data_IF_149077575308
#
_entry.id   IF_149077575308
#
_cell.length_a   1.000
_cell.length_b   1.000
_cell.length_c   1.000
_cell.angle_alpha   90.00
_cell.angle_beta   90.00
_cell.angle_gamma   90.00
#
_symmetry.space_group_name_H-M   'P 1'
#
loop_
_entity.id
_entity.type
_entity.pdbx_description
1 polymer ?
#
# COMPACT_ATOMS: atom_id res chain seq x y z
N UNK A 1 -13.02 -16.05 -1.99
CA UNK A 1 -11.71 -15.65 -0.95
C UNK A 1 -11.02 -15.01 -1.61
N UNK A 2 -10.44 -14.43 -0.59
CA UNK A 2 -9.14 -13.64 -1.12
C UNK A 2 -7.19 -15.14 -2.02
N UNK A 3 -7.31 -14.55 -2.51
CA UNK A 3 -6.28 -15.44 -3.41
C UNK A 3 -4.73 -14.96 -2.96
N UNK A 4 -4.74 -15.46 -1.91
CA UNK A 4 -3.50 -15.39 -0.62
C UNK A 4 -1.77 -16.00 -1.71
N UNK A 5 -2.22 -16.76 -2.53
CA UNK A 5 -0.98 -16.95 -3.51
C UNK A 5 -0.73 -15.81 -4.37
N UNK A 6 -1.29 -15.21 -4.99
CA UNK A 6 -1.18 -13.88 -5.30
C UNK A 6 -0.36 -12.69 -4.48
N UNK A 7 -1.04 -12.51 -3.39
CA UNK A 7 -0.74 -11.88 -2.79
C UNK A 7 0.88 -12.03 -1.71
N UNK A 8 1.14 -13.36 -1.47
CA UNK A 8 2.72 -13.25 -0.74
C UNK A 8 3.44 -13.64 -1.84
N UNK A 9 2.93 -14.07 -3.23
CA UNK A 9 3.71 -13.96 -4.18
C UNK A 9 4.38 -12.55 -4.56
N UNK A 10 3.38 -11.72 -4.26
CA UNK A 10 3.77 -10.07 -4.32
C UNK A 10 4.15 -9.56 -3.55
N UNK A 11 4.47 -9.47 -2.29
CA UNK A 11 5.27 -9.19 -1.09
C UNK A 11 6.63 -10.36 -1.18
N UNK A 12 6.64 -11.46 -1.73
CA UNK A 12 8.22 -11.86 -1.54
C UNK A 12 8.66 -11.39 -3.35
N UNK A 13 7.88 -10.95 -4.36
CA UNK A 13 8.34 -10.06 -5.25
C UNK A 13 9.13 -8.63 -4.74
N UNK A 14 8.30 -7.95 -3.83
CA UNK A 14 8.78 -6.73 -3.58
C UNK A 14 9.60 -7.03 -2.73
N UNK A 15 10.38 -8.04 -2.06
CA UNK A 15 11.09 -8.12 -0.88
C UNK A 15 12.50 -9.09 -1.79
N UNK A 16 12.58 -9.41 -2.72
CA UNK A 16 13.59 -10.24 -3.19
C UNK A 16 14.57 -9.59 -3.27
N UNK A 17 14.98 -8.21 -3.76
CA UNK A 17 15.97 -7.55 -3.78
C UNK A 17 16.32 -6.62 -2.58
N UNK A 18 17.07 -6.52 -1.68
CA UNK A 18 17.80 -5.67 -0.69
C UNK A 18 17.80 -4.39 -0.95
N UNK A 19 18.98 -4.16 -2.27
CA UNK A 19 19.11 -2.74 -2.35
C UNK A 19 17.99 -1.76 -3.36
N UNK A 20 17.24 -2.60 -4.09
CA UNK A 20 16.02 -2.27 -4.35
C UNK A 20 14.92 -1.68 -3.56
N UNK A 21 15.04 -2.47 -2.28
CA UNK A 21 13.71 -2.14 -1.21
C UNK A 21 13.79 -1.07 -0.83
N UNK A 22 14.83 -0.05 -0.74
CA UNK A 22 14.78 1.53 -0.30
C UNK A 22 14.01 1.97 -1.52
N UNK A 23 14.07 2.10 -2.56
CA UNK A 23 13.55 2.40 -3.68
C UNK A 23 11.97 1.95 -3.77
N UNK A 24 11.54 0.70 -3.74
CA UNK A 24 10.27 0.39 -3.35
C UNK A 24 9.44 0.42 -1.98
N UNK A 25 10.26 1.05 -0.92
CA UNK A 25 9.68 2.05 0.31
C UNK A 25 9.39 3.30 -0.38
N UNK A 26 10.22 4.19 -1.35
CA UNK A 26 9.95 5.43 -1.53
C UNK A 26 9.05 5.25 -2.30
N UNK A 27 9.01 4.38 -3.46
CA UNK A 27 7.56 4.60 -4.26
C UNK A 27 6.14 4.48 -3.54
N UNK A 28 6.15 3.27 -2.36
CA UNK A 28 5.19 3.16 -1.43
C UNK A 28 4.93 4.35 -1.37
N UNK A 29 5.78 5.21 -0.27
CA UNK A 29 5.53 6.62 0.34
C UNK A 29 4.84 7.62 -0.58
N UNK A 30 5.62 8.11 -2.00
CA UNK A 30 4.72 8.98 -2.92
C UNK A 30 3.03 8.41 -3.34
N UNK A 31 2.84 7.46 -3.23
CA UNK A 31 1.60 6.60 -4.08
C UNK A 31 1.22 7.06 -2.70
N UNK A 32 1.44 7.00 -1.28
CA UNK A 32 0.48 7.32 -0.30
C UNK A 32 0.26 8.50 -0.18
N UNK A 33 1.06 9.52 -0.56
CA UNK A 33 1.16 10.85 -0.55
C UNK A 33 0.19 11.26 -1.72
N UNK A 34 0.27 10.46 -3.06
CA UNK A 34 -0.43 11.03 -3.93
C UNK A 34 -2.10 10.38 -3.70
N UNK A 35 -2.20 9.47 -2.99
CA UNK A 35 -3.34 9.16 -2.58
C UNK A 35 -3.95 10.66 -1.63
N UNK A 36 -3.27 10.98 -0.39
CA UNK A 36 -3.93 11.76 0.10
C UNK A 36 -4.26 12.90 -0.68
N UNK A 37 -3.31 14.08 -2.03
CA UNK A 37 -3.55 14.42 -2.38
C UNK A 37 -4.91 14.37 -3.32
N UNK A 38 -4.86 13.61 -3.79
CA UNK A 38 -6.34 12.98 -4.79
C UNK A 38 -7.67 13.46 -3.54
N UNK A 39 -7.32 12.85 -2.61
CA UNK A 39 -8.44 12.95 -1.31
C UNK A 39 -8.87 14.63 -0.73
N UNK A 40 -7.61 15.48 -0.57
CA UNK A 40 -7.91 16.78 -0.63
C UNK A 40 -8.28 17.45 -1.81
N UNK A 41 -8.93 17.12 -2.51
CA UNK A 41 -9.02 17.46 -4.20
C UNK A 41 -8.32 18.77 -4.65
N UNK A 42 -7.09 18.82 -4.26
CA UNK A 42 -6.12 19.79 -5.12
C UNK A 42 -5.94 19.73 -6.07
N UNK A 43 -5.21 19.86 -7.03
CA UNK A 43 -4.94 20.02 -8.34
C UNK A 43 -4.26 19.49 -8.96
N UNK A 44 -4.64 18.31 -9.62
CA UNK A 44 -3.63 17.39 -9.97
C UNK A 44 -1.87 17.90 -10.17
N UNK A 45 -1.53 18.69 -10.15
CA UNK A 45 -0.17 19.13 -10.44
C UNK A 45 0.63 18.91 -9.33
N UNK A 46 0.42 18.16 -8.08
CA UNK A 46 1.46 17.86 -6.97
C UNK A 46 1.41 16.58 -7.07
N UNK A 47 0.37 15.64 -7.73
CA UNK A 47 0.00 13.98 -7.71
C UNK A 47 1.88 13.72 -8.82
N UNK A 48 2.68 13.32 -8.42
CA UNK A 48 3.98 12.68 -8.88
C UNK A 48 3.82 11.31 -10.23
N UNK A 49 2.61 10.69 -9.58
CA UNK A 49 2.46 9.35 -10.39
C UNK A 49 1.07 9.85 -11.52
N UNK A 50 1.17 11.19 -12.07
CA UNK A 50 0.52 11.65 -13.00
C UNK A 50 -0.78 10.24 -13.73
N UNK A 51 0.75 9.60 -13.98
CA UNK A 51 -0.07 8.44 -15.34
C UNK A 51 -0.86 7.06 -14.63
N UNK A 52 -0.79 7.24 -13.17
CA UNK A 52 -2.02 6.79 -12.60
C UNK A 52 -2.86 7.40 -11.86
N UNK A 53 -3.07 8.33 -11.98
CA UNK A 53 -4.10 9.52 -11.23
C UNK A 53 -5.64 8.95 -11.34
N UNK A 54 -5.92 8.12 -12.87
CA UNK A 54 -7.02 7.43 -12.97
C UNK A 54 -7.20 6.34 -12.24
N UNK A 55 -6.27 5.53 -11.89
CA UNK A 55 -6.22 4.38 -10.85
C UNK A 55 -6.19 4.59 -9.22
N UNK A 56 -5.36 5.78 -9.35
CA UNK A 56 -5.15 6.33 -8.22
C UNK A 56 -6.88 6.77 -7.33
N UNK A 57 -7.73 7.33 -7.96
CA UNK A 57 -8.80 8.09 -7.61
C UNK A 57 -9.83 7.37 -7.19
N UNK A 58 -9.91 5.98 -7.56
CA UNK A 58 -11.07 5.06 -7.35
C UNK A 58 -10.08 4.43 -5.31
N UNK A 59 -9.11 4.39 -5.64
CA UNK A 59 -7.98 3.32 -4.14
C UNK A 59 -7.97 4.96 -3.10
N UNK A 60 -7.92 6.05 -3.26
CA UNK A 60 -7.91 6.71 -3.02
C UNK A 60 -9.60 7.03 -1.67
N UNK A 61 -10.39 6.93 -2.54
CA UNK A 61 -12.13 7.25 -1.89
C UNK A 61 -12.63 6.02 -1.33
N UNK A 62 -11.83 4.96 -1.31
CA UNK A 62 -12.19 3.65 -0.33
C UNK A 62 -11.06 3.46 0.24
N UNK A 63 -9.86 4.07 0.44
CA UNK A 63 -8.89 3.82 1.69
C UNK A 63 -9.70 4.75 2.35
N UNK A 64 -9.83 6.14 1.85
CA UNK A 64 -9.84 7.53 3.29
C UNK A 64 -8.83 7.50 3.81
N UNK A 65 -8.37 8.84 4.35
CA UNK A 65 -7.11 8.79 5.32
C UNK A 65 -6.83 8.13 6.22
N UNK A 66 -7.72 7.70 6.77
CA UNK A 66 -7.48 6.56 7.76
C UNK A 66 -6.68 5.13 7.27
N UNK A 67 -7.21 4.60 6.20
CA UNK A 67 -6.85 3.74 5.36
C UNK A 67 -5.39 3.77 4.40
N UNK A 68 -5.03 5.31 4.46
CA UNK A 68 -3.95 5.82 3.82
C UNK A 68 -2.85 6.04 5.35
N UNK A 69 -3.14 6.35 6.22
CA UNK A 69 -2.40 6.45 7.87
C UNK A 69 -2.24 5.13 8.06
N UNK A 70 -2.80 4.46 7.96
CA UNK A 70 -2.81 2.58 8.29
C UNK A 70 -1.89 1.92 7.43
N UNK A 71 -1.89 2.55 5.95
CA UNK A 71 -0.63 1.84 5.04
C UNK A 71 0.79 2.32 5.35
N UNK A 72 0.93 3.49 5.30
CA UNK A 72 2.00 4.42 6.16
C UNK A 72 2.58 3.42 7.04
N UNK A 73 1.68 3.20 8.18
CA UNK A 73 2.44 2.97 9.37
C UNK A 73 3.19 1.59 9.28
N UNK A 74 2.06 0.91 8.03
CA UNK A 74 2.95 -0.63 7.92
C UNK A 74 4.09 -0.52 7.01
N UNK A 75 4.45 0.35 6.08
CA UNK A 75 5.66 0.99 5.53
C UNK A 75 6.73 1.12 6.63
N UNK A 76 6.21 2.09 7.19
CA UNK A 76 7.32 2.68 8.36
C UNK A 76 7.67 1.55 9.25
N UNK A 77 7.22 0.53 9.81
CA UNK A 77 7.30 -0.74 10.22
C UNK A 77 7.84 -1.77 9.52
N UNK A 78 8.10 -1.64 8.26
CA UNK A 78 8.68 -2.57 7.67
C UNK A 78 10.19 -1.85 6.99
N UNK A 79 10.71 -0.60 7.11
CA UNK A 79 11.45 -0.33 6.77
C UNK A 79 11.84 0.09 8.32
N UNK A 80 11.71 0.34 9.23
CA UNK A 80 12.44 -0.22 10.85
C UNK A 80 12.93 -1.46 10.82
N UNK A 81 12.14 -2.18 10.51
CA UNK A 81 12.62 -4.10 10.15
C UNK A 81 13.66 -4.16 9.55
N UNK A 82 13.65 -3.93 8.06
CA UNK A 82 15.04 -3.71 7.15
C UNK A 82 15.70 -3.39 8.03
N UNK A 83 16.03 -2.09 9.11
CA UNK A 83 17.03 -1.54 9.57
C UNK A 83 17.63 -2.10 10.26
N UNK A 84 17.09 -3.25 11.08
CA UNK A 84 17.28 -4.02 12.12
C UNK A 84 17.76 -5.34 11.78
N UNK A 85 18.56 -5.99 10.06
CA UNK A 85 18.25 -6.94 9.01
C UNK A 85 17.42 -8.11 9.55
N UNK A 86 15.99 -7.65 9.95
CA UNK A 86 14.76 -8.60 9.65
C UNK A 86 14.20 -8.82 7.85
N UNK A 87 13.60 -10.22 8.49
CA UNK A 87 13.46 -10.51 7.05
C UNK A 87 12.58 -9.38 5.88
N UNK A 88 12.67 -8.91 5.50
CA UNK A 88 11.58 -7.77 4.11
C UNK A 88 10.35 -8.08 4.00
N UNK A 89 10.21 -9.76 3.35
CA UNK A 89 9.43 -9.85 3.11
C UNK A 89 7.88 -9.98 4.47
N UNK A 90 8.81 -10.59 5.86
CA UNK A 90 7.72 -10.66 6.80
C UNK A 90 6.97 -9.19 7.26
N UNK A 91 7.68 -8.65 6.55
CA UNK A 91 6.96 -6.88 7.47
C UNK A 91 5.76 -6.28 5.96
N UNK A 92 6.31 -7.17 4.85
CA UNK A 92 5.15 -6.55 3.89
C UNK A 92 4.07 -7.89 4.28
N UNK A 93 4.07 -9.18 4.13
CA UNK A 93 3.01 -9.94 5.17
C UNK A 93 2.38 -9.78 6.15
N UNK A 94 3.02 -9.16 6.98
CA UNK A 94 2.03 -8.30 8.32
C UNK A 94 1.15 -7.47 7.77
N UNK A 95 1.69 -6.26 6.66
CA UNK A 95 0.70 -5.31 5.95
C UNK A 95 0.10 -5.84 5.45
N UNK A 96 0.17 -7.04 4.98
CA UNK A 96 -0.93 -7.12 3.41
C UNK A 96 -1.95 -7.81 4.75
N UNK A 97 -2.14 -8.59 5.39
CA UNK A 97 -2.33 -9.25 6.33
C UNK A 97 -3.93 -8.43 7.04
N UNK A 98 -2.87 -7.45 7.53
CA UNK A 98 -3.39 -5.97 8.66
C UNK A 98 -4.67 -5.27 7.36
N UNK A 99 -4.27 -5.01 5.89
CA UNK A 99 -5.14 -4.57 5.12
C UNK A 99 -6.18 -5.14 4.69
N UNK A 100 -6.16 -6.98 4.69
CA UNK A 100 -7.01 -7.49 4.29
C UNK A 100 -8.36 -8.20 5.25
N UNK A 101 -7.85 -8.18 6.79
CA UNK A 101 -8.50 -7.88 8.07
C UNK A 101 -9.54 -6.86 8.08
N UNK A 102 -8.90 -5.60 7.57
CA UNK A 102 -9.93 -4.75 8.09
C UNK A 102 -10.93 -4.04 6.52
N UNK A 103 -10.63 -4.79 5.25
CA UNK A 103 -11.30 -4.60 4.38
C UNK A 103 -12.91 -4.70 4.56
N UNK A 104 -13.85 -3.73 4.04
CA UNK A 104 -15.12 -4.60 4.35
C UNK A 104 -15.37 -5.28 3.46
N UNK A 105 -16.40 -6.17 4.31
CA UNK A 105 -16.74 -7.52 3.19
C UNK A 105 -17.85 -6.80 2.19
N UNK A 106 -17.06 -7.70 0.60
CA UNK A 106 -18.45 -7.61 -0.36
C UNK A 106 -19.52 -7.35 0.08
N UNK A 107 -20.41 -6.76 0.17
CA UNK A 107 -21.75 -6.39 0.25
C UNK A 107 -22.29 -7.76 -0.42
N UNK A 108 -23.51 -8.36 -0.08
CA UNK A 108 -24.35 -9.54 -0.29
C UNK A 108 -25.09 -9.18 -1.23
N UNK A 109 -24.69 -9.74 -2.60
CA UNK A 109 -25.63 -9.32 -3.70
C UNK A 109 -26.82 -9.71 -3.65
N UNK A 110 -27.69 -8.94 -3.46
CA UNK A 110 -29.43 -9.11 -3.06
C UNK A 110 -29.44 -9.87 -4.80
N UNK A 111 -29.80 -10.93 -4.77
CA UNK A 111 -30.46 -11.87 -5.59
C UNK A 111 -31.91 -11.04 -5.73
#
# INVERSE_FOLDING_TARGET
DPDWKVLFDSTKALSQDREAFDQILTIGYDLLRDLAQVLENESSADVVNVDLGGRLKPWAERLGFQGIEMLKNGLDQAYRLQTRNVNQQLGLDDLALEVLSRAPAPSPSEE
#
